data_IF_902932844823
#
_entry.id   IF_902932844823
#
_cell.length_a   1.000
_cell.length_b   1.000
_cell.length_c   1.000
_cell.angle_alpha   90.00
_cell.angle_beta   90.00
_cell.angle_gamma   90.00
#
_symmetry.space_group_name_H-M   'P 1'
#
loop_
_entity.id
_entity.type
_entity.pdbx_description
1 polymer ?
#
# COMPACT_ATOMS: atom_id res chain seq x y z
N UNK A 1 -31.30 -6.38 23.32
CA UNK A 1 -30.50 -5.74 24.64
C UNK A 1 -29.04 -6.16 24.60
N UNK A 2 -28.40 -7.67 24.30
CA UNK A 2 -27.15 -8.23 24.36
C UNK A 2 -26.69 -7.48 23.34
N UNK A 3 -26.67 -7.74 22.03
CA UNK A 3 -26.28 -7.25 20.92
C UNK A 3 -25.77 -5.94 21.35
N UNK A 4 -26.33 -4.82 21.76
CA UNK A 4 -26.21 -3.27 21.94
C UNK A 4 -24.59 -3.63 23.17
N UNK A 5 -24.94 -4.22 23.72
CA UNK A 5 -23.84 -4.28 25.02
C UNK A 5 -22.30 -4.96 24.06
N UNK A 6 -22.45 -5.97 24.14
CA UNK A 6 -21.33 -6.60 22.85
C UNK A 6 -20.53 -5.24 22.08
N UNK A 7 -21.36 -4.58 21.12
CA UNK A 7 -20.78 -3.62 20.80
C UNK A 7 -19.95 -2.53 21.28
N UNK A 8 -21.18 -1.90 22.35
CA UNK A 8 -20.34 -1.47 23.52
C UNK A 8 -19.49 -1.54 24.25
N UNK A 9 -19.00 -2.89 24.33
CA UNK A 9 -17.84 -3.59 25.31
C UNK A 9 -17.18 -3.36 24.03
N UNK A 10 -16.91 -3.95 22.62
CA UNK A 10 -16.05 -4.35 21.75
C UNK A 10 -15.13 -2.91 21.55
N UNK A 11 -16.59 -1.48 21.52
CA UNK A 11 -15.90 -0.08 21.39
C UNK A 11 -15.45 0.49 22.21
N UNK A 12 -15.87 -0.28 23.73
CA UNK A 12 -14.61 0.24 24.87
C UNK A 12 -13.29 -0.50 24.67
N UNK A 13 -13.13 -1.53 24.17
CA UNK A 13 -11.69 -2.38 24.38
C UNK A 13 -10.66 -1.83 23.35
N UNK A 14 -10.99 -0.86 22.18
CA UNK A 14 -10.25 0.09 21.78
C UNK A 14 -10.46 1.13 21.27
N UNK A 15 -11.04 2.31 22.38
CA UNK A 15 -11.69 3.61 22.13
C UNK A 15 -10.55 4.43 21.50
N UNK A 16 -9.65 4.18 20.78
CA UNK A 16 -8.20 5.12 20.06
C UNK A 16 -8.19 4.43 18.58
N UNK A 17 -8.89 3.23 18.43
CA UNK A 17 -7.91 2.32 17.33
C UNK A 17 -6.61 2.76 16.57
N UNK A 18 -5.97 2.59 17.77
CA UNK A 18 -4.60 2.83 18.14
C UNK A 18 -3.98 1.30 16.96
N UNK A 19 -3.28 1.71 15.88
CA UNK A 19 -2.72 0.60 15.16
C UNK A 19 -1.73 0.46 15.79
N UNK A 20 -1.42 -0.72 15.55
CA UNK A 20 0.11 -1.22 16.80
C UNK A 20 1.20 -0.44 16.20
N UNK A 21 2.71 -0.91 16.75
CA UNK A 21 3.85 0.06 16.61
C UNK A 21 4.02 -0.04 15.37
N UNK A 22 4.24 -1.31 14.33
CA UNK A 22 4.30 -1.40 13.44
C UNK A 22 3.30 -0.45 12.27
N UNK A 23 2.23 -0.16 12.25
CA UNK A 23 1.36 -0.01 11.46
C UNK A 23 1.54 1.86 11.92
N UNK A 24 1.56 2.48 12.93
CA UNK A 24 1.98 3.74 13.29
C UNK A 24 3.48 4.15 12.59
N UNK A 25 4.33 2.75 12.45
CA UNK A 25 5.66 3.44 11.67
C UNK A 25 5.96 3.11 10.22
N UNK A 26 4.81 2.21 9.88
CA UNK A 26 4.52 2.18 8.31
C UNK A 26 3.98 3.43 7.91
N UNK A 27 3.01 4.46 8.85
CA UNK A 27 1.98 5.52 8.42
C UNK A 27 3.23 6.38 8.47
N UNK A 28 3.71 6.35 9.31
CA UNK A 28 4.90 7.69 9.62
C UNK A 28 5.80 7.76 7.82
N UNK A 29 6.59 6.34 7.41
CA UNK A 29 7.57 6.62 6.28
C UNK A 29 6.65 6.74 5.17
N UNK A 30 5.72 5.86 4.94
CA UNK A 30 4.69 5.91 3.79
C UNK A 30 4.23 7.06 3.77
N UNK A 31 3.28 7.53 4.17
CA UNK A 31 2.95 9.04 4.45
C UNK A 31 3.61 10.21 3.79
N UNK A 32 5.30 9.75 3.94
CA UNK A 32 6.18 10.81 2.84
C UNK A 32 6.41 10.42 1.91
N UNK A 33 6.14 9.39 0.99
CA UNK A 33 6.94 8.45 -0.09
C UNK A 33 5.75 8.63 -0.67
N UNK A 34 5.71 9.83 -2.01
CA UNK A 34 5.01 10.54 -3.35
C UNK A 34 4.48 9.03 -4.09
N UNK A 35 3.02 8.81 -4.01
CA UNK A 35 2.54 7.77 -4.68
C UNK A 35 3.16 7.63 -6.39
N UNK A 36 3.35 8.69 -6.33
CA UNK A 36 3.94 8.90 -8.07
C UNK A 36 4.71 8.10 -8.34
N UNK A 37 5.72 7.74 -7.19
CA UNK A 37 6.70 6.95 -7.10
C UNK A 37 6.79 5.30 -7.27
N UNK A 38 5.54 4.93 -7.16
CA UNK A 38 5.26 3.63 -6.97
C UNK A 38 4.46 3.81 -8.79
N UNK A 39 4.09 4.52 -9.12
CA UNK A 39 3.55 4.57 -10.70
C UNK A 39 5.05 4.74 -11.49
N UNK A 40 6.09 5.01 -10.83
CA UNK A 40 7.39 5.23 -12.30
C UNK A 40 8.15 4.17 -11.75
N UNK A 41 7.98 3.61 -10.68
CA UNK A 41 8.69 2.48 -10.67
C UNK A 41 8.12 1.14 -11.60
N UNK A 42 6.30 1.37 -11.47
CA UNK A 42 5.55 0.33 -11.75
C UNK A 42 6.07 0.63 -13.74
N UNK A 43 5.86 1.59 -14.54
CA UNK A 43 6.46 2.04 -15.57
C UNK A 43 8.02 1.65 -15.95
N UNK A 44 8.88 1.55 -14.73
CA UNK A 44 10.21 1.58 -15.13
C UNK A 44 10.30 0.17 -15.36
N UNK A 45 9.83 -0.71 -14.51
CA UNK A 45 9.36 -2.13 -14.33
C UNK A 45 9.07 -2.87 -15.65
N UNK A 46 7.72 -1.92 -16.49
CA UNK A 46 7.42 -2.35 -17.51
C UNK A 46 7.98 -2.12 -18.56
N UNK A 47 9.01 -0.87 -19.00
CA UNK A 47 10.24 -0.35 -19.78
C UNK A 47 11.47 -1.04 -19.83
N UNK A 48 12.17 -1.71 -18.61
CA UNK A 48 13.25 -2.54 -18.12
C UNK A 48 12.50 -4.07 -18.65
N UNK A 49 11.39 -4.95 -18.35
CA UNK A 49 11.32 -5.83 -19.12
C UNK A 49 11.14 -6.01 -20.47
N UNK A 50 10.27 -5.08 -21.44
CA UNK A 50 10.44 -4.81 -22.77
C UNK A 50 11.66 -4.69 -23.28
N UNK A 51 12.71 -3.86 -23.23
CA UNK A 51 14.07 -3.93 -23.09
C UNK A 51 14.52 -5.18 -23.25
N UNK A 52 14.35 -5.99 -22.05
CA UNK A 52 14.81 -6.78 -21.95
C UNK A 52 14.61 -8.18 -22.54
N UNK A 53 12.78 -7.72 -23.18
CA UNK A 53 12.46 -8.83 -24.44
C UNK A 53 12.84 -8.60 -25.53
N UNK A 54 13.49 -7.60 -25.95
CA UNK A 54 14.30 -7.00 -27.53
C UNK A 54 15.38 -7.66 -27.14
N UNK A 55 15.71 -7.62 -26.14
CA UNK A 55 17.31 -8.57 -26.33
C UNK A 55 16.96 -10.16 -26.06
N UNK A 56 16.17 -10.40 -25.88
CA UNK A 56 15.50 -12.28 -26.36
C UNK A 56 15.98 -13.00 -24.76
N UNK A 57 16.04 -12.03 -23.43
CA UNK A 57 16.76 -12.40 -22.53
C UNK A 57 15.31 -12.43 -21.42
N UNK A 58 14.29 -13.74 -22.27
CA UNK A 58 13.05 -13.85 -22.22
C UNK A 58 12.73 -14.21 -20.58
N UNK A 59 12.75 -14.85 -19.25
CA UNK A 59 13.26 -15.16 -18.48
C UNK A 59 13.21 -14.06 -17.40
N UNK A 60 13.96 -13.19 -17.57
CA UNK A 60 14.94 -12.02 -17.25
C UNK A 60 13.44 -10.57 -17.54
N UNK A 61 13.33 -10.94 -18.65
CA UNK A 61 12.13 -9.95 -18.80
C UNK A 61 10.69 -10.38 -17.81
N UNK A 62 10.28 -11.82 -18.14
CA UNK A 62 8.90 -12.08 -17.17
C UNK A 62 9.12 -11.48 -16.03
N UNK A 63 10.68 -11.91 -15.19
CA UNK A 63 10.89 -11.74 -14.20
C UNK A 63 10.52 -10.49 -13.60
N UNK A 64 11.08 -9.55 -14.22
CA UNK A 64 10.83 -8.10 -14.05
C UNK A 64 9.58 -7.44 -14.52
N UNK A 65 8.95 -7.99 -15.43
CA UNK A 65 7.77 -7.12 -16.10
C UNK A 65 6.82 -8.04 -14.70
N UNK A 66 6.70 -8.71 -14.04
CA UNK A 66 6.09 -9.16 -13.00
C UNK A 66 5.66 -8.45 -11.73
N UNK A 67 6.67 -7.38 -11.72
CA UNK A 67 6.76 -6.53 -10.33
C UNK A 67 5.73 -5.11 -10.67
N UNK A 68 5.33 -4.94 -11.79
CA UNK A 68 4.72 -3.85 -11.92
C UNK A 68 3.32 -3.60 -11.79
N UNK A 69 3.00 -4.95 -11.39
CA UNK A 69 1.07 -5.24 -10.56
C UNK A 69 1.60 -5.01 -9.12
N UNK A 70 2.61 -5.59 -8.24
CA UNK A 70 3.23 -5.22 -7.21
C UNK A 70 3.00 -3.71 -6.83
N UNK A 71 4.40 -3.03 -7.46
CA UNK A 71 4.10 -1.40 -7.30
C UNK A 71 3.13 -0.87 -7.43
N UNK A 72 2.06 -0.82 -8.07
CA UNK A 72 1.06 -0.37 -8.29
C UNK A 72 -0.02 -0.64 -7.42
N UNK A 73 0.12 -2.16 -6.29
CA UNK A 73 -0.60 -2.24 -5.17
C UNK A 73 0.22 -1.18 -4.07
N UNK A 74 1.63 -1.32 -4.13
CA UNK A 74 2.11 -0.63 -2.98
C UNK A 74 1.44 0.71 -2.93
N UNK A 75 1.49 1.73 -4.79
CA UNK A 75 0.83 2.82 -4.55
C UNK A 75 -0.75 3.37 -4.15
N UNK A 76 -1.46 2.12 -4.85
CA UNK A 76 -2.79 2.37 -4.23
C UNK A 76 -3.36 2.24 -2.91
N UNK A 77 -2.28 1.14 -1.97
CA UNK A 77 -2.62 1.48 -0.64
C UNK A 77 -1.68 2.59 0.24
N UNK A 78 -0.20 2.92 -0.47
CA UNK A 78 -0.03 4.32 -0.08
C UNK A 78 -1.71 5.45 -0.24
N UNK A 79 -1.78 5.65 -1.72
CA UNK A 79 -2.99 6.39 -1.28
C UNK A 79 -4.36 6.11 -0.14
N UNK A 80 -4.73 4.90 -0.49
CA UNK A 80 -5.94 4.88 0.44
C UNK A 80 -5.89 5.30 1.79
N UNK A 81 -4.61 5.10 1.96
CA UNK A 81 -3.89 5.36 3.81
C UNK A 81 -4.21 6.75 4.22
N UNK A 82 -3.48 7.37 2.87
CA UNK A 82 -3.58 9.16 3.44
C UNK A 82 -4.51 9.57 2.57
N UNK A 83 -5.61 8.90 2.35
CA UNK A 83 -7.12 9.62 2.03
C UNK A 83 -7.86 9.18 3.14
N UNK A 84 -7.95 8.35 3.57
CA UNK A 84 -8.76 7.62 4.84
C UNK A 84 -8.22 7.40 6.17
N UNK A 85 -6.93 7.96 6.26
CA UNK A 85 -6.28 7.74 7.35
C UNK A 85 -6.28 9.08 7.86
N UNK A 86 -6.29 10.54 6.76
CA UNK A 86 -6.93 11.58 7.45
C UNK A 86 -8.11 12.11 7.87
N UNK A 87 -9.41 11.56 7.49
CA UNK A 87 -10.34 11.82 7.84
C UNK A 87 -10.70 11.13 9.42
N UNK A 88 -9.86 10.15 10.23
CA UNK A 88 -10.12 9.63 11.18
C UNK A 88 -9.35 11.15 12.30
N UNK A 89 -8.02 12.01 11.97
CA UNK A 89 -7.80 12.86 12.55
C UNK A 89 -8.59 14.67 12.55
N UNK A 90 -9.33 15.00 11.82
CA UNK A 90 -10.49 15.74 11.90
C UNK A 90 -11.53 15.15 12.93
#
# INVERSE_FOLDING_TARGET
>A
MEAQDLKNKADRANPEHKEGPVAAAIEQYTSKVPSDVYLWAALGSMAISATLKVLKKDEEALFVGQWAPSFLLLGVYNKIVKEFGYERDK
#
